data_IF_473291292672
#
_entry.id   IF_473291292672
#
_cell.length_a   1.000
_cell.length_b   1.000
_cell.length_c   1.000
_cell.angle_alpha   90.00
_cell.angle_beta   90.00
_cell.angle_gamma   90.00
#
_symmetry.space_group_name_H-M   'P 1'
#
loop_
_entity.id
_entity.type
_entity.pdbx_description
1 polymer ?
#
# COMPACT_ATOMS: atom_id res chain seq x y z
N UNK A 1 17.09 -19.67 15.19
CA UNK A 1 16.92 -18.89 16.03
C UNK A 1 15.51 -17.78 15.99
N UNK A 2 15.04 -18.79 16.48
CA UNK A 2 13.44 -18.11 16.99
C UNK A 2 12.50 -17.77 15.88
N UNK A 3 11.68 -18.25 14.91
CA UNK A 3 11.10 -18.21 14.41
C UNK A 3 9.37 -17.95 15.17
N UNK A 4 9.54 -17.03 16.53
CA UNK A 4 8.35 -17.50 17.45
C UNK A 4 7.14 -16.18 17.38
N UNK A 5 7.67 -15.16 16.28
CA UNK A 5 6.53 -13.99 16.09
C UNK A 5 5.55 -13.98 15.39
N UNK A 6 4.57 -14.90 15.15
CA UNK A 6 3.06 -15.74 14.28
C UNK A 6 2.07 -15.37 15.30
N UNK A 7 2.21 -15.25 16.55
CA UNK A 7 0.86 -15.43 17.35
C UNK A 7 -0.34 -14.34 16.91
N UNK A 8 -0.11 -13.64 15.93
CA UNK A 8 -1.38 -12.58 15.68
C UNK A 8 -1.42 -12.52 14.11
N UNK A 9 -1.38 -13.39 13.29
CA UNK A 9 -1.43 -13.01 11.65
C UNK A 9 -2.79 -13.58 11.40
N UNK A 10 -3.96 -12.61 11.38
CA UNK A 10 -4.98 -12.42 10.57
C UNK A 10 -5.00 -12.82 9.35
N UNK A 11 -4.95 -14.81 9.12
CA UNK A 11 -5.24 -15.66 8.18
C UNK A 11 -6.09 -15.50 7.27
N UNK A 12 -6.35 -14.05 6.97
CA UNK A 12 -7.78 -14.23 5.80
C UNK A 12 -7.90 -13.93 4.39
N UNK A 13 -7.64 -14.73 3.77
CA UNK A 13 -7.60 -13.72 2.50
C UNK A 13 -9.05 -13.09 2.30
N UNK A 14 -8.77 -11.68 2.01
CA UNK A 14 -10.19 -10.77 1.73
C UNK A 14 -10.57 -11.02 0.11
N UNK A 15 -11.71 -12.15 0.15
CA UNK A 15 -12.65 -12.85 -1.05
C UNK A 15 -13.33 -11.86 -1.27
N UNK A 16 -13.14 -11.21 -2.74
CA UNK A 16 -14.23 -10.62 -2.94
C UNK A 16 -13.54 -9.71 -4.47
N UNK A 17 -14.44 -8.27 -3.92
CA UNK A 17 -13.70 -6.93 -5.09
C UNK A 17 -13.44 -5.95 -3.98
N UNK A 18 -12.10 -6.17 -4.42
CA UNK A 18 -11.37 -5.09 -3.57
C UNK A 18 -10.70 -4.17 -4.35
N UNK A 19 -11.46 -2.56 -4.56
CA UNK A 19 -11.13 -1.93 -5.17
C UNK A 19 -10.29 -0.52 -4.87
N UNK A 20 -9.04 -0.09 -5.35
CA UNK A 20 -8.39 0.94 -4.90
C UNK A 20 -9.06 2.07 -5.35
N UNK A 21 -9.40 2.94 -4.10
CA UNK A 21 -10.03 3.77 -4.04
C UNK A 21 -9.39 5.55 -4.35
N UNK A 22 -7.94 5.45 -3.48
CA UNK A 22 -7.15 6.81 -2.93
C UNK A 22 -6.15 6.05 -3.25
N UNK A 23 -4.74 6.33 -3.55
CA UNK A 23 -3.01 6.32 -3.42
C UNK A 23 -3.23 8.00 -2.02
N UNK A 24 -2.43 7.58 -0.79
CA UNK A 24 -2.06 8.01 -0.32
C UNK A 24 -0.45 8.34 -0.19
N UNK A 25 0.43 7.60 -0.28
CA UNK A 25 2.07 7.64 0.03
C UNK A 25 2.37 6.53 -0.60
N UNK A 26 3.85 6.79 -1.07
CA UNK A 26 4.15 5.12 -1.94
C UNK A 26 4.44 4.14 -1.01
N UNK A 27 3.67 3.56 0.37
CA UNK A 27 3.37 2.31 0.87
C UNK A 27 1.97 1.85 1.20
N UNK A 28 1.25 3.53 1.26
CA UNK A 28 -0.09 3.43 1.86
C UNK A 28 -1.43 3.76 0.81
N UNK A 29 -2.82 3.50 0.67
CA UNK A 29 -3.67 2.98 0.10
C UNK A 29 -4.83 2.95 0.16
N UNK A 30 -6.17 3.53 0.19
CA UNK A 30 -6.85 3.13 0.83
C UNK A 30 -8.09 2.19 -0.19
N UNK A 31 -8.80 1.42 0.01
CA UNK A 31 -9.04 0.30 -0.62
C UNK A 31 -10.73 0.55 -0.38
N UNK A 32 -11.35 0.08 -1.10
CA UNK A 32 -13.27 -0.63 -1.04
C UNK A 32 -13.02 -1.83 -1.22
N UNK A 33 -13.51 -2.62 -0.13
CA UNK A 33 -13.63 -3.91 0.04
C UNK A 33 -15.07 -4.51 -0.30
N UNK A 34 -16.08 -5.30 -1.23
CA UNK A 34 -17.18 -5.77 -0.90
C UNK A 34 -17.03 -7.43 -1.08
N UNK A 35 -17.20 -8.17 0.14
CA UNK A 35 -17.25 -9.28 0.36
C UNK A 35 -18.06 -9.95 -0.46
N UNK A 36 -17.61 -10.93 -1.43
CA UNK A 36 -18.53 -11.87 -2.46
C UNK A 36 -18.91 -13.10 -2.08
N UNK A 37 -20.16 -13.22 -1.49
CA UNK A 37 -20.36 -14.77 -1.14
C UNK A 37 -20.99 -15.45 -2.90
N UNK A 38 -20.45 -15.24 -4.00
CA UNK A 38 -20.49 -15.78 -5.05
C UNK A 38 -19.26 -16.39 -5.76
N UNK A 39 -19.46 -17.43 -5.87
CA UNK A 39 -17.90 -17.83 -6.84
C UNK A 39 -17.48 -17.15 -8.06
N UNK A 40 -16.65 -16.82 -8.33
CA UNK A 40 -15.64 -16.03 -9.29
C UNK A 40 -16.31 -16.23 -11.04
N UNK A 41 -16.99 -17.40 -10.93
CA UNK A 41 -17.24 -18.19 -12.18
C UNK A 41 -19.03 -17.60 -12.94
N UNK A 42 -19.87 -17.25 -11.18
CA UNK A 42 -21.08 -17.03 -11.58
C UNK A 42 -20.70 -15.89 -11.51
N UNK A 43 -20.17 -14.66 -11.45
CA UNK A 43 -19.97 -13.21 -11.74
C UNK A 43 -20.18 -12.89 -13.63
N UNK A 44 -21.78 -12.66 -13.62
CA UNK A 44 -21.84 -12.64 -15.01
C UNK A 44 -21.58 -11.35 -15.77
N UNK A 45 -20.90 -11.72 -17.05
CA UNK A 45 -20.86 -10.90 -17.66
C UNK A 45 -21.64 -8.78 -17.50
N UNK A 46 -22.68 -8.90 -16.98
CA UNK A 46 -22.84 -7.63 -16.31
C UNK A 46 -22.48 -7.25 -15.11
N UNK A 47 -21.58 -7.70 -14.32
CA UNK A 47 -20.78 -7.20 -13.23
C UNK A 47 -19.07 -6.47 -13.80
N UNK A 48 -18.95 -6.67 -15.34
CA UNK A 48 -18.03 -5.93 -15.81
C UNK A 48 -18.26 -5.20 -16.39
N UNK A 49 -19.97 -4.36 -16.55
CA UNK A 49 -20.60 -3.88 -16.38
C UNK A 49 -20.05 -2.53 -15.19
N UNK A 50 -19.46 -3.32 -13.82
CA UNK A 50 -19.01 -2.21 -13.06
C UNK A 50 -18.05 -1.23 -13.54
N UNK A 51 -17.47 -1.55 -14.27
CA UNK A 51 -16.71 -0.30 -15.33
C UNK A 51 -18.42 1.04 -15.53
N UNK A 52 -19.77 1.03 -15.42
CA UNK A 52 -20.81 1.80 -15.36
C UNK A 52 -20.44 2.30 -13.97
N UNK A 53 -20.18 1.51 -12.94
CA UNK A 53 -19.64 2.06 -11.56
C UNK A 53 -18.90 2.95 -11.47
N UNK A 54 -17.74 2.90 -11.79
CA UNK A 54 -16.82 4.25 -12.23
C UNK A 54 -17.44 5.58 -12.01
N UNK A 55 -18.52 5.70 -12.71
CA UNK A 55 -19.91 6.81 -12.29
C UNK A 55 -21.10 6.64 -11.04
N UNK A 56 -21.01 5.52 -10.73
CA UNK A 56 -21.49 5.05 -9.61
C UNK A 56 -21.53 5.40 -8.88
N UNK A 57 -19.66 5.14 -8.36
CA UNK A 57 -19.26 5.27 -7.30
C UNK A 57 -18.55 6.64 -6.97
N UNK A 58 -18.59 7.52 -8.16
CA UNK A 58 -18.22 8.54 -7.82
C UNK A 58 -19.63 9.27 -7.42
N UNK A 59 -20.70 9.09 -7.33
CA UNK A 59 -21.99 9.14 -7.35
C UNK A 59 -21.72 8.87 -5.90
N UNK A 60 -21.56 7.31 -5.36
CA UNK A 60 -21.91 6.59 -4.18
C UNK A 60 -20.95 7.72 -2.90
N UNK A 61 -19.33 8.46 -3.27
CA UNK A 61 -19.52 9.00 -2.49
C UNK A 61 -20.32 10.51 -2.46
N UNK A 62 -20.84 10.74 -3.76
CA UNK A 62 -21.70 12.05 -3.48
C UNK A 62 -23.17 11.87 -2.79
N UNK A 63 -23.70 11.00 -3.01
CA UNK A 63 -25.53 10.44 -2.54
C UNK A 63 -24.66 9.99 -0.97
N UNK A 64 -24.68 11.24 -0.39
CA UNK A 64 -24.99 11.56 1.07
C UNK A 64 -26.11 11.61 0.92
N UNK A 65 -27.12 11.47 1.68
CA UNK A 65 -28.90 11.71 1.88
C UNK A 65 -28.49 13.41 2.10
N UNK A 66 -29.23 14.09 2.06
CA UNK A 66 -29.49 15.62 2.37
C UNK A 66 -29.59 15.69 3.58
N UNK A 67 -27.91 15.99 4.27
CA UNK A 67 -27.93 16.25 6.13
C UNK A 67 -26.90 14.94 6.53
N UNK A 68 -26.29 13.97 5.57
CA UNK A 68 -25.07 13.56 6.42
C UNK A 68 -23.61 13.15 5.56
N UNK A 69 -23.42 14.10 5.46
CA UNK A 69 -21.77 13.58 4.34
C UNK A 69 -20.91 12.34 5.21
N UNK A 70 -20.57 11.38 4.44
CA UNK A 70 -19.86 10.35 4.83
C UNK A 70 -18.30 10.71 4.46
N UNK A 71 -17.51 10.15 5.31
CA UNK A 71 -16.37 10.41 4.70
C UNK A 71 -15.26 9.27 4.42
N UNK A 72 -14.40 9.43 3.35
CA UNK A 72 -14.13 8.14 2.61
C UNK A 72 -13.40 7.27 3.79
N UNK A 73 -12.91 7.48 4.79
CA UNK A 73 -12.52 7.00 5.97
C UNK A 73 -13.54 5.51 6.36
N UNK A 74 -15.16 5.93 6.59
CA UNK A 74 -16.33 5.31 6.98
C UNK A 74 -16.94 3.96 6.05
N UNK A 75 -16.19 4.01 5.02
CA UNK A 75 -16.05 3.48 3.69
C UNK A 75 -14.87 2.50 3.08
N UNK A 76 -13.68 2.81 3.55
CA UNK A 76 -12.69 2.45 2.98
C UNK A 76 -11.59 1.58 3.88
N UNK A 77 -11.40 0.82 3.64
CA UNK A 77 -9.98 0.26 4.20
C UNK A 77 -8.61 0.92 4.21
N UNK A 78 -7.99 1.56 4.86
CA UNK A 78 -6.75 2.05 4.80
C UNK A 78 -5.62 0.48 5.05
N UNK A 79 -4.69 0.67 3.70
CA UNK A 79 -3.77 -0.18 3.68
C UNK A 79 -2.52 0.11 3.50
N UNK A 80 -1.45 -0.92 4.66
CA UNK A 80 -0.11 -0.60 4.82
C UNK A 80 0.62 -1.81 4.11
N UNK A 81 1.04 -1.67 3.01
CA UNK A 81 2.09 -2.36 2.13
C UNK A 81 3.19 -3.06 3.59
N UNK A 82 3.47 -4.16 3.42
CA UNK A 82 3.96 -5.32 4.15
C UNK A 82 5.56 -5.39 3.91
N UNK A 83 6.69 -4.92 4.87
CA UNK A 83 7.65 -5.13 4.92
C UNK A 83 8.63 -3.74 3.56
N UNK A 84 8.25 -3.01 3.72
CA UNK A 84 8.78 -1.74 3.15
C UNK A 84 8.10 -0.33 3.40
N UNK A 85 9.22 0.44 3.27
CA UNK A 85 8.52 1.83 3.39
C UNK A 85 9.09 2.74 2.78
N UNK A 86 7.98 3.55 2.28
CA UNK A 86 8.55 4.89 0.64
C UNK A 86 8.80 6.20 1.15
N UNK A 87 9.78 6.91 1.27
CA UNK A 87 9.79 8.20 1.22
C UNK A 87 8.38 8.87 1.69
N UNK A 88 8.89 9.84 3.10
CA UNK A 88 7.80 10.33 3.71
C UNK A 88 7.00 11.54 2.53
N UNK A 89 5.86 11.42 2.26
CA UNK A 89 5.27 12.35 1.99
C UNK A 89 4.87 13.52 2.91
N UNK A 90 5.47 15.02 3.07
CA UNK A 90 5.24 15.87 3.61
C UNK A 90 3.88 16.18 3.76
N UNK A 91 3.72 15.71 5.53
CA UNK A 91 2.21 16.08 5.79
C UNK A 91 2.83 16.92 6.99
N UNK A 92 1.54 18.02 7.22
CA UNK A 92 1.44 19.10 8.03
C UNK A 92 2.39 19.97 7.68
N UNK A 93 2.48 20.58 7.43
CA UNK A 93 3.85 21.50 6.98
C UNK A 93 5.49 20.95 6.78
N UNK A 94 5.62 19.73 7.10
CA UNK A 94 7.06 18.73 6.71
C UNK A 94 7.16 18.86 5.66
N UNK A 95 8.72 19.37 5.45
CA UNK A 95 9.45 19.13 4.53
C UNK A 95 8.66 17.81 3.42
N UNK A 96 8.39 17.55 2.28
CA UNK A 96 8.46 16.21 1.43
C UNK A 96 9.99 15.94 1.41
N UNK A 97 10.09 14.39 1.19
CA UNK A 97 11.45 13.51 0.92
C UNK A 97 11.39 13.62 0.06
N UNK A 98 12.87 13.71 -1.02
CA UNK A 98 12.71 13.66 -2.51
C UNK A 98 12.75 12.05 -3.05
N UNK A 99 11.86 12.48 -4.21
CA UNK A 99 11.46 10.82 -4.64
C UNK A 99 10.04 10.51 -3.80
N UNK A 100 9.09 11.13 -2.79
CA UNK A 100 7.88 10.69 -2.80
C UNK A 100 6.78 10.71 -3.58
N UNK A 101 6.60 12.02 -4.35
CA UNK A 101 5.58 11.99 -5.14
C UNK A 101 5.74 11.66 -6.53
N UNK A 102 7.26 11.00 -7.14
CA UNK A 102 7.43 9.86 -8.08
C UNK A 102 6.61 8.31 -7.77
N UNK A 103 7.25 7.78 -6.01
CA UNK A 103 7.30 6.53 -5.89
C UNK A 103 5.20 6.36 -5.49
N UNK A 104 4.75 7.91 -4.96
CA UNK A 104 3.36 8.06 -4.95
C UNK A 104 3.00 7.86 -6.61
N UNK A 105 3.30 8.25 -7.44
CA UNK A 105 2.51 8.28 -8.83
C UNK A 105 3.05 6.85 -9.31
N UNK A 106 3.87 6.46 -9.28
CA UNK A 106 4.68 5.06 -9.65
C UNK A 106 2.76 4.12 -9.44
N UNK A 107 2.70 4.26 -7.73
CA UNK A 107 2.11 3.07 -7.40
C UNK A 107 0.71 3.57 -7.81
N UNK A 108 0.25 4.92 -7.36
CA UNK A 108 -0.98 5.38 -8.64
C UNK A 108 -1.21 4.42 -9.70
N UNK A 109 -0.25 5.05 -10.69
CA UNK A 109 -0.26 4.72 -12.32
C UNK A 109 -0.51 3.07 -11.77
N UNK A 110 0.02 1.84 -11.37
CA UNK A 110 -0.17 0.25 -11.27
C UNK A 110 -1.51 -0.15 -10.67
N UNK A 111 -1.73 0.89 -9.45
CA UNK A 111 -3.10 0.48 -8.42
C UNK A 111 -4.47 1.18 -8.81
N UNK A 112 -3.97 2.27 -8.77
CA UNK A 112 -5.50 3.22 -9.14
C UNK A 112 -6.72 2.40 -9.79
N UNK A 113 -7.33 2.60 -9.10
CA UNK A 113 -9.06 2.14 -9.73
C UNK A 113 -8.88 0.53 -10.24
N UNK A 114 -7.71 0.02 -9.63
CA UNK A 114 -8.16 -1.46 -9.65
C UNK A 114 -8.30 -2.35 -8.74
N UNK A 115 -8.73 -3.87 -9.53
CA UNK A 115 -8.96 -4.60 -8.28
C UNK A 115 -7.94 -5.26 -7.98
N UNK A 116 -7.53 -5.37 -6.73
CA UNK A 116 -6.26 -5.76 -5.73
C UNK A 116 -6.87 -7.45 -4.76
N UNK A 117 -5.86 -8.09 -4.94
CA UNK A 117 -5.66 -9.22 -4.02
C UNK A 117 -5.21 -8.93 -2.87
N UNK A 118 -5.75 -8.84 -1.25
CA UNK A 118 -5.01 -8.59 -0.27
C UNK A 118 -5.19 -9.90 1.14
N UNK A 119 -3.92 -10.08 1.29
CA UNK A 119 -3.59 -10.71 2.63
C UNK A 119 -3.05 -9.93 3.62
N UNK A 120 -4.48 -9.44 4.62
CA UNK A 120 -4.10 -8.54 5.86
C UNK A 120 -3.34 -9.84 6.61
N UNK A 121 -2.24 -8.75 7.14
CA UNK A 121 -1.17 -9.22 8.40
C UNK A 121 -1.73 -9.18 10.02
N UNK A 122 -1.79 -8.01 10.18
CA UNK A 122 -2.12 -7.00 11.03
C UNK A 122 -2.17 -5.72 11.39
N UNK A 123 -3.00 -5.22 12.14
CA UNK A 123 -3.71 -3.76 12.08
C UNK A 123 -2.45 -2.80 12.81
N UNK A 124 -2.33 -1.39 12.29
CA UNK A 124 -1.16 -0.81 13.31
C UNK A 124 -1.55 0.03 13.59
N UNK A 125 -0.60 0.67 14.37
CA UNK A 125 -0.89 1.48 15.58
C UNK A 125 -1.59 2.95 14.95
N UNK A 126 -1.78 3.38 13.56
CA UNK A 126 -2.72 4.37 12.82
C UNK A 126 -4.13 3.57 12.12
N UNK A 127 -4.22 2.46 12.52
CA UNK A 127 -5.28 2.22 12.10
C UNK A 127 -5.06 1.49 10.84
N UNK A 128 -4.07 1.59 10.57
CA UNK A 128 -4.00 1.01 8.93
C UNK A 128 -4.03 -0.67 9.53
N UNK A 129 -3.93 -1.17 8.33
CA UNK A 129 -4.03 -3.00 8.09
C UNK A 129 -2.93 -3.45 6.93
N UNK A 130 -1.52 -3.62 7.47
CA UNK A 130 -0.43 -3.85 7.45
C UNK A 130 -0.74 -5.27 6.18
N UNK A 131 -0.64 -5.24 5.20
CA UNK A 131 -1.22 -6.58 4.13
C UNK A 131 -0.03 -7.13 2.98
N UNK A 132 0.34 -7.99 2.71
CA UNK A 132 0.56 -8.08 1.60
C UNK A 132 -0.40 -8.45 0.37
N UNK A 133 -0.13 -7.31 -0.43
CA UNK A 133 -0.63 -7.25 -1.89
C UNK A 133 -0.62 -7.37 -3.15
N UNK A 134 -1.15 -7.95 -3.96
CA UNK A 134 -1.29 -8.29 -5.44
C UNK A 134 -2.13 -7.57 -6.40
N UNK A 135 -0.98 -7.31 -7.37
CA UNK A 135 -2.47 -6.64 -8.47
C UNK A 135 -1.87 -7.55 -9.49
N UNK A 136 -3.08 -7.64 -10.53
CA UNK A 136 -2.71 -8.84 -11.56
C UNK A 136 -2.33 -7.88 -12.83
N UNK A 137 -1.39 -8.45 -13.48
CA UNK A 137 -0.95 -8.13 -14.70
C UNK A 137 -1.16 -9.04 -15.71
N UNK A 138 -1.61 -8.73 -16.55
CA UNK A 138 -2.07 -9.62 -17.61
C UNK A 138 -2.44 -11.52 -16.97
N UNK A 139 -1.83 -12.52 -16.80
CA UNK A 139 -1.91 -13.95 -16.33
C UNK A 139 -1.00 -13.85 -14.59
N UNK A 140 -0.17 -12.77 -15.04
CA UNK A 140 0.56 -13.32 -13.13
C UNK A 140 -0.12 -11.84 -12.40
N UNK A 141 0.17 -12.41 -11.19
CA UNK A 141 -0.11 -12.00 -9.86
C UNK A 141 0.80 -11.40 -9.59
N UNK A 142 1.38 -10.28 -9.27
CA UNK A 142 2.41 -9.27 -8.77
C UNK A 142 2.36 -8.84 -7.65
N UNK A 143 3.27 -9.16 -6.36
CA UNK A 143 3.32 -8.28 -5.41
C UNK A 143 3.91 -6.79 -5.46
N UNK A 144 3.00 -6.49 -4.74
CA UNK A 144 3.07 -4.77 -4.86
C UNK A 144 4.88 -4.10 -4.31
N UNK A 145 5.12 -5.03 -3.01
CA UNK A 145 6.04 -4.57 -1.93
C UNK A 145 7.00 -4.75 -2.83
N UNK A 146 6.80 -5.64 -3.45
CA UNK A 146 8.28 -6.21 -4.22
C UNK A 146 8.09 -5.66 -5.42
N UNK A 147 7.62 -4.77 -6.03
CA UNK A 147 7.93 -4.62 -7.30
C UNK A 147 7.83 -2.69 -6.94
N UNK A 148 7.52 -2.18 -5.82
CA UNK A 148 8.15 -0.40 -5.52
C UNK A 148 9.29 -0.85 -5.03
N UNK A 149 9.84 -1.76 -3.99
CA UNK A 149 11.35 -2.30 -3.86
C UNK A 149 12.09 -1.94 -5.50
N UNK A 150 11.73 -3.08 -6.19
CA UNK A 150 12.51 -3.18 -7.34
C UNK A 150 13.04 -2.29 -8.25
N UNK A 151 11.73 -1.43 -8.33
CA UNK A 151 11.76 -0.08 -9.11
C UNK A 151 12.42 1.16 -7.90
N UNK A 152 13.32 0.54 -7.28
CA UNK A 152 13.83 1.92 -6.28
C UNK A 152 13.17 2.79 -5.36
N UNK A 153 11.40 2.70 -5.62
CA UNK A 153 10.59 3.78 -4.74
C UNK A 153 10.06 3.30 -3.67
N UNK A 154 10.53 1.83 -3.00
CA UNK A 154 10.61 1.89 -1.56
C UNK A 154 11.85 1.38 -1.45
N UNK A 155 12.07 1.27 0.29
CA UNK A 155 13.13 0.31 0.44
C UNK A 155 13.00 -0.75 1.62
N UNK A 156 13.28 -1.65 2.17
CA UNK A 156 13.13 -2.37 2.90
C UNK A 156 13.21 -1.94 4.76
N UNK A 157 11.77 -2.38 5.05
CA UNK A 157 11.78 -1.89 6.39
C UNK A 157 12.15 -2.41 7.60
N UNK A 158 13.43 -2.32 8.14
CA UNK A 158 13.95 -3.01 9.46
C UNK A 158 13.80 -3.25 10.74
N UNK A 159 12.53 -2.23 11.22
CA UNK A 159 11.88 -2.00 12.62
C UNK A 159 11.50 -2.86 12.85
N UNK A 160 11.17 -3.25 14.34
CA UNK A 160 11.02 -4.10 15.47
C UNK A 160 9.59 -4.79 14.92
N UNK A 161 8.86 -3.80 14.41
CA UNK A 161 7.24 -4.38 13.93
C UNK A 161 7.52 -5.00 12.63
N UNK A 162 8.38 -5.26 12.07
CA UNK A 162 8.51 -5.54 10.96
C UNK A 162 7.91 -6.78 10.23
N UNK A 163 6.89 -6.49 9.25
CA UNK A 163 6.46 -8.66 8.84
C UNK A 163 6.48 -8.37 7.26
N UNK A 164 7.61 -9.63 7.00
CA UNK A 164 7.81 -10.08 5.68
C UNK A 164 7.36 -10.93 5.13
N UNK A 165 6.56 -12.21 5.90
CA UNK A 165 5.40 -12.91 5.27
C UNK A 165 6.42 -14.11 4.94
N UNK A 166 7.71 -14.06 5.38
CA UNK A 166 8.57 -15.38 4.81
C UNK A 166 9.30 -14.59 3.57
N UNK A 167 9.40 -12.98 3.06
CA UNK A 167 9.62 -12.20 1.52
C UNK A 167 11.01 -11.92 2.00
N UNK A 168 11.33 -11.87 3.03
CA UNK A 168 12.25 -10.57 3.49
C UNK A 168 13.49 -10.54 2.57
N UNK A 169 14.41 -12.31 2.68
CA UNK A 169 15.56 -12.03 1.39
C UNK A 169 14.78 -11.95 -0.06
N UNK A 170 13.85 -12.00 -0.32
CA UNK A 170 13.42 -11.69 -1.91
C UNK A 170 13.33 -10.02 -1.84
N UNK A 171 12.87 -9.64 -0.90
CA UNK A 171 12.54 -8.10 -1.16
C UNK A 171 14.29 -7.38 -0.91
N UNK A 172 15.34 -8.09 0.26
CA UNK A 172 16.72 -7.41 0.38
C UNK A 172 17.69 -7.63 -1.14
N UNK A 173 16.84 -8.99 -1.89
CA UNK A 173 17.81 -9.01 -3.22
C UNK A 173 17.45 -8.02 -3.84
N UNK A 174 15.97 -7.80 -4.20
CA UNK A 174 15.98 -6.58 -5.41
C UNK A 174 16.29 -4.78 -4.71
N UNK A 175 16.13 -4.71 -3.72
CA UNK A 175 16.77 -3.96 -2.98
C UNK A 175 18.30 -3.89 -3.66
N UNK A 176 18.79 -4.82 -3.34
CA UNK A 176 20.38 -4.59 -4.04
C UNK A 176 20.57 -4.60 -5.31
N UNK A 177 19.58 -5.23 -6.23
CA UNK A 177 19.56 -5.00 -7.42
C UNK A 177 19.05 -3.56 -8.02
N UNK A 178 18.30 -2.83 -7.21
CA UNK A 178 18.00 -1.48 -7.05
C UNK A 178 19.03 -0.76 -7.31
N UNK A 179 19.43 -0.81 -5.66
CA UNK A 179 20.85 -0.13 -5.67
C UNK A 179 21.68 -0.02 -6.39
N UNK A 180 22.15 -1.12 -7.00
CA UNK A 180 23.35 -1.53 -8.05
C UNK A 180 23.09 -0.88 -9.52
N UNK A 181 21.86 -0.60 -9.85
CA UNK A 181 21.68 0.12 -11.00
C UNK A 181 20.96 1.30 -10.53
N UNK A 182 21.34 2.13 -9.70
CA UNK A 182 21.13 3.76 -8.98
C UNK A 182 19.29 3.67 -9.81
N UNK A 183 18.29 3.16 -9.28
CA UNK A 183 17.26 3.30 -9.70
C UNK A 183 16.49 3.53 -8.07
N UNK A 184 15.64 4.92 -8.56
CA UNK A 184 14.81 5.27 -7.88
C UNK A 184 15.35 6.72 -6.94
N UNK A 185 15.04 5.93 -5.21
CA UNK A 185 16.18 6.63 -3.70
C UNK A 185 17.31 6.16 -4.23
N UNK A 186 17.66 4.99 -4.80
CA UNK A 186 19.17 4.70 -4.81
C UNK A 186 19.78 5.87 -5.92
N UNK A 187 19.38 6.49 -6.84
CA UNK A 187 19.78 7.63 -7.33
C UNK A 187 20.36 8.89 -6.81
N UNK A 188 20.10 9.00 -5.53
CA UNK A 188 20.37 9.97 -4.99
C UNK A 188 21.81 9.90 -3.45
N UNK A 189 22.70 11.34 -3.94
CA UNK A 189 24.14 10.62 -3.59
C UNK A 189 24.03 10.94 -1.93
N UNK A 190 22.27 11.59 -1.38
CA UNK A 190 22.52 11.51 0.32
C UNK A 190 20.95 11.14 0.53
N UNK A 191 20.38 10.01 0.16
CA UNK A 191 19.46 9.23 0.48
C UNK A 191 19.50 9.35 1.94
N UNK A 192 18.38 9.76 2.53
CA UNK A 192 17.96 8.90 3.96
C UNK A 192 16.62 8.99 4.35
N UNK A 193 16.58 7.29 4.77
CA UNK A 193 16.07 6.45 5.09
C UNK A 193 14.78 7.13 5.73
N UNK A 194 13.25 7.49 5.70
CA UNK A 194 12.16 7.21 6.34
C UNK A 194 12.74 7.69 8.07
N UNK A 195 13.06 6.30 8.22
CA UNK A 195 13.01 6.03 9.86
C UNK A 195 13.82 7.23 10.18
N UNK A 196 15.23 7.31 9.46
CA UNK A 196 16.23 8.14 9.85
C UNK A 196 15.86 9.31 9.85
N UNK A 197 15.11 10.00 9.02
CA UNK A 197 14.44 10.84 8.83
C UNK A 197 13.44 11.67 9.85
N UNK A 198 12.89 10.88 10.27
CA UNK A 198 11.96 10.96 11.62
C UNK A 198 12.20 10.71 12.60
N UNK A 199 13.59 9.99 13.14
CA UNK A 199 14.71 10.50 13.60
C UNK A 199 15.15 11.90 13.85
N UNK A 200 15.37 12.31 12.93
CA UNK A 200 16.21 13.25 12.82
C UNK A 200 15.24 14.64 13.46
N UNK A 201 14.23 14.62 12.59
CA UNK A 201 13.08 15.36 12.96
C UNK A 201 12.83 15.59 14.63
N UNK A 202 12.89 14.76 15.57
CA UNK A 202 12.37 14.52 16.94
C UNK A 202 13.26 14.94 17.54
N UNK A 203 15.08 15.01 17.07
CA UNK A 203 16.19 15.41 17.68
C UNK A 203 15.91 17.36 17.71
N UNK A 204 16.00 17.35 16.44
CA UNK A 204 15.43 18.68 16.11
C UNK A 204 14.89 20.16 17.22
N UNK A 205 13.44 19.25 17.13
CA UNK A 205 12.30 19.60 17.73
C UNK A 205 12.37 19.74 19.27
N UNK A 206 13.71 19.35 20.23
CA UNK A 206 13.86 19.12 21.67
C UNK A 206 15.02 20.63 21.69
N UNK A 207 16.15 20.87 20.84
CA UNK A 207 16.74 21.63 20.93
C UNK A 207 16.09 23.22 20.90
#
# INVERSE_FOLDING_TARGET
>A
MDDNHNKNILVGVLSGLSLVVSVADGDTFRLFHMPTLRPKWLINKELVQLQLKKQFFANLIKDSKPGKKYKLSDRTINVRLYGVDSPEMGHFGNEKQRMSEEAKDYMTSIIMGRNVTILPLKKDIYDRVVSVVYYKRYIFNIDLSAEMVKRGFAQVYYGGDALYFGNQKKLEKLQSEAKNKKLGIWSLDNYVSPMEYKKNLRQNTKN
#
